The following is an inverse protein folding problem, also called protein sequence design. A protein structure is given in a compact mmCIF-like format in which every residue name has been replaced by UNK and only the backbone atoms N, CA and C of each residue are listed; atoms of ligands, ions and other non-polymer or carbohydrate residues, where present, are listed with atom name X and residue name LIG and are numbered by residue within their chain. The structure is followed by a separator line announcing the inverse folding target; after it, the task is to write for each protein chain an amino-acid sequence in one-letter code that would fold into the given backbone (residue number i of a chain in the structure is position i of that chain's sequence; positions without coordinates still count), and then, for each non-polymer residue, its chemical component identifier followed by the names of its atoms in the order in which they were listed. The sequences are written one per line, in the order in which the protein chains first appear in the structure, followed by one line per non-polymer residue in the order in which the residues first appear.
data_IF_877726907271
#
_entry.id   IF_877726907271
#
_cell.length_a   1.000
_cell.length_b   1.000
_cell.length_c   1.000
_cell.angle_alpha   90.00
_cell.angle_beta   90.00
_cell.angle_gamma   90.00
#
_symmetry.space_group_name_H-M   'P 1'
#
loop_
_entity.id
_entity.type
_entity.pdbx_description
1 polymer ?
#
# COMPACT_ATOMS: atom_id res chain seq x y z
N UNK A 1 9.41 -8.94 17.26
CA UNK A 1 9.28 -10.02 16.22
C UNK A 1 9.42 -9.10 15.32
N UNK A 2 10.07 -9.65 14.10
CA UNK A 2 10.74 -8.14 13.10
C UNK A 2 9.80 -8.12 11.72
N UNK A 3 9.34 -7.25 11.89
CA UNK A 3 8.90 -6.19 10.67
C UNK A 3 9.72 -6.01 9.58
N UNK A 4 10.53 -6.62 8.47
CA UNK A 4 11.14 -6.35 7.81
C UNK A 4 10.34 -6.63 6.18
N UNK A 5 9.76 -5.68 5.69
CA UNK A 5 9.00 -5.35 4.47
C UNK A 5 10.54 -5.09 3.50
N UNK A 6 11.82 -4.56 4.00
CA UNK A 6 12.55 -3.87 2.94
C UNK A 6 13.83 -4.93 3.52
N UNK A 7 14.82 -5.38 2.78
CA UNK A 7 15.79 -6.20 3.02
C UNK A 7 16.55 -5.85 4.13
N UNK A 8 16.93 -6.27 4.92
CA UNK A 8 18.10 -5.76 6.29
C UNK A 8 19.27 -6.50 6.09
N UNK A 9 20.38 -5.47 6.43
CA UNK A 9 22.07 -5.87 6.33
C UNK A 9 22.19 -5.86 4.65
N UNK A 10 22.89 -6.96 4.32
CA UNK A 10 24.22 -7.15 3.16
C UNK A 10 23.37 -6.30 1.84
N UNK A 11 22.20 -6.16 1.70
CA UNK A 11 21.55 -5.62 0.24
C UNK A 11 20.55 -5.23 0.67
N UNK A 12 20.58 -3.77 1.77
CA UNK A 12 19.69 -3.05 2.42
C UNK A 12 19.37 -1.93 0.55
N UNK A 13 18.29 -1.75 0.73
CA UNK A 13 17.54 -0.80 -0.23
C UNK A 13 17.85 0.86 -0.32
N UNK A 14 19.01 1.31 -1.00
CA UNK A 14 19.53 2.48 -1.15
C UNK A 14 18.37 3.34 -0.65
N UNK A 15 17.02 3.05 -1.30
CA UNK A 15 16.21 3.93 -1.10
C UNK A 15 15.21 3.84 0.09
N UNK A 16 15.62 3.40 1.33
CA UNK A 16 14.78 2.58 2.12
C UNK A 16 14.60 3.79 2.86
N UNK A 17 15.15 4.90 3.11
CA UNK A 17 14.82 5.99 3.89
C UNK A 17 14.19 6.87 3.05
N UNK A 18 14.15 6.80 1.94
CA UNK A 18 13.01 7.40 0.65
C UNK A 18 11.80 6.96 1.10
N UNK A 19 11.99 5.32 0.22
CA UNK A 19 10.66 4.79 0.50
C UNK A 19 9.32 4.82 1.76
N UNK A 20 10.00 4.94 2.75
CA UNK A 20 9.73 5.03 4.12
C UNK A 20 9.19 6.65 4.10
N UNK A 21 9.94 7.58 4.27
CA UNK A 21 9.35 8.80 4.04
C UNK A 21 8.33 9.29 3.05
N UNK A 22 8.50 8.84 1.65
CA UNK A 22 7.49 8.91 0.60
C UNK A 22 6.15 7.71 1.26
N UNK A 23 5.79 6.50 1.07
CA UNK A 23 5.06 6.26 1.63
C UNK A 23 4.21 7.08 3.17
N UNK A 24 5.23 7.53 3.93
CA UNK A 24 4.13 8.09 5.00
C UNK A 24 3.39 9.32 4.42
N UNK A 25 4.10 10.39 4.15
CA UNK A 25 3.68 11.32 3.41
C UNK A 25 2.55 11.25 2.30
N UNK A 26 2.76 10.37 1.68
CA UNK A 26 1.42 9.90 0.65
C UNK A 26 0.79 9.60 1.33
N UNK A 27 0.32 8.05 2.17
CA UNK A 27 -0.63 7.89 2.89
C UNK A 27 -1.47 8.82 3.81
N UNK A 28 -0.41 9.44 4.86
CA UNK A 28 -0.98 10.66 5.63
C UNK A 28 -1.62 11.58 5.18
N UNK A 29 -1.19 12.10 4.04
CA UNK A 29 -1.41 13.83 2.93
C UNK A 29 -3.56 12.53 2.47
N UNK A 30 -3.20 11.72 1.92
CA UNK A 30 -4.60 11.23 1.46
C UNK A 30 -5.30 11.25 2.60
N UNK A 31 -5.03 10.51 3.60
CA UNK A 31 -5.76 10.39 4.69
C UNK A 31 -6.57 11.17 5.56
N UNK A 32 -5.53 13.00 5.51
CA UNK A 32 -5.98 13.40 6.37
C UNK A 32 -7.00 14.74 5.45
N UNK A 33 -6.78 14.24 4.04
CA UNK A 33 -7.60 15.45 3.47
C UNK A 33 -8.86 14.45 2.43
N UNK A 34 -9.03 13.11 2.16
CA UNK A 34 -9.53 12.78 1.79
C UNK A 34 -10.35 11.47 2.87
N UNK A 35 -11.74 11.36 2.52
CA UNK A 35 -12.35 9.93 3.17
C UNK A 35 -12.34 8.88 2.00
N UNK A 36 -11.95 7.52 2.67
CA UNK A 36 -11.83 6.24 1.26
C UNK A 36 -13.13 5.74 1.75
N UNK A 37 -13.62 5.86 -0.01
CA UNK A 37 -15.06 5.03 0.56
C UNK A 37 -14.65 3.74 -0.33
N UNK A 38 -14.98 2.63 -0.55
CA UNK A 38 -15.25 1.07 -1.60
C UNK A 38 -16.63 1.31 -2.37
N UNK A 39 -16.55 1.30 -3.22
CA UNK A 39 -17.87 0.99 -3.96
C UNK A 39 -18.47 -0.16 -3.48
N UNK A 40 -17.54 -1.24 -3.23
CA UNK A 40 -18.05 -2.74 -2.85
C UNK A 40 -17.43 -2.86 -1.67
N UNK A 41 -18.42 -3.15 -1.06
CA UNK A 41 -18.25 -4.00 1.11
C UNK A 41 -17.23 -4.50 0.93
N UNK A 42 -16.78 -3.63 2.10
CA UNK A 42 -15.10 -4.30 2.28
C UNK A 42 -15.08 -5.59 2.32
N UNK A 43 -16.02 -6.51 3.56
CA UNK A 43 -16.36 -7.97 3.30
C UNK A 43 -15.96 -8.62 1.90
N UNK A 44 -16.35 -8.46 0.81
CA UNK A 44 -16.11 -8.77 -0.40
C UNK A 44 -14.92 -8.47 -1.47
N UNK A 45 -14.01 -8.00 -0.60
CA UNK A 45 -12.85 -7.45 -1.42
C UNK A 45 -12.12 -8.56 -1.38
N UNK A 46 -11.77 -9.21 -2.28
CA UNK A 46 -10.55 -10.20 -2.63
C UNK A 46 -9.37 -9.77 -2.62
N UNK A 47 -8.29 -10.31 -1.87
CA UNK A 47 -7.11 -9.68 -1.66
C UNK A 47 -6.17 -10.48 -2.32
N UNK A 48 -6.65 -11.90 -3.17
CA UNK A 48 -5.44 -13.09 -3.67
C UNK A 48 -5.26 -11.86 -4.70
N UNK A 49 -3.80 -12.25 -5.15
CA UNK A 49 -3.04 -11.41 -6.15
C UNK A 49 -3.45 -12.27 -7.29
N UNK A 50 -3.52 -11.55 -8.55
CA UNK A 50 -3.72 -11.23 -9.51
C UNK A 50 -3.13 -12.52 -10.31
N UNK A 51 -1.59 -11.82 -10.14
CA UNK A 51 -0.43 -12.91 -10.75
C UNK A 51 0.50 -13.70 -9.48
N UNK A 52 0.93 -14.95 -9.23
CA UNK A 52 1.84 -15.05 -8.60
C UNK A 52 3.24 -15.37 -9.52
N UNK A 53 4.09 -14.64 -9.48
CA UNK A 53 5.40 -14.71 -10.36
C UNK A 53 6.52 -13.74 -9.72
N UNK A 54 7.23 -12.95 -10.21
CA UNK A 54 8.38 -12.43 -9.70
C UNK A 54 7.61 -11.04 -8.36
N UNK A 55 6.60 -11.00 -8.46
CA UNK A 55 5.97 -9.74 -7.59
C UNK A 55 4.10 -10.05 -7.16
N UNK A 56 3.54 -10.03 -6.31
CA UNK A 56 2.55 -10.06 -5.81
C UNK A 56 1.57 -8.99 -6.13
N UNK A 57 0.60 -8.70 -7.31
CA UNK A 57 -0.13 -7.70 -7.49
C UNK A 57 -1.36 -7.67 -7.43
N UNK A 58 -1.70 -6.73 -6.45
CA UNK A 58 -2.91 -7.10 -5.72
C UNK A 58 -4.15 -7.00 -6.93
N UNK A 59 -5.15 -7.28 -7.57
CA UNK A 59 -6.77 -7.41 -8.11
C UNK A 59 -6.79 -5.75 -8.22
N UNK A 60 -7.35 -5.55 -9.48
CA UNK A 60 -8.03 -4.27 -10.00
C UNK A 60 -9.04 -4.11 -8.73
N UNK A 61 -8.96 -3.15 -8.05
CA UNK A 61 -9.91 -2.42 -7.09
C UNK A 61 -10.46 -0.66 -7.63
N UNK A 62 -11.68 -0.47 -7.63
CA UNK A 62 -12.10 0.44 -7.52
C UNK A 62 -12.17 1.46 -5.85
N UNK A 63 -11.85 2.70 -5.84
CA UNK A 63 -11.94 3.65 -4.66
C UNK A 63 -12.34 5.06 -5.22
N UNK A 64 -13.23 5.20 -3.80
CA UNK A 64 -13.68 6.84 -4.17
C UNK A 64 -12.64 7.37 -3.00
N UNK A 65 -12.40 8.34 -3.70
CA UNK A 65 -11.85 9.50 -2.71
C UNK A 65 -12.31 10.96 -2.55
N UNK A 66 -13.49 10.64 -1.21
CA UNK A 66 -14.34 11.85 -0.88
C UNK A 66 -13.51 12.87 0.18
N UNK A 67 -13.75 14.09 -0.64
CA UNK A 67 -12.85 15.59 0.44
C UNK A 67 -13.74 15.39 1.65
N UNK A 68 -12.71 15.60 2.64
CA UNK A 68 -13.02 16.03 3.90
C UNK A 68 -13.85 17.60 3.80
#
# INVERSE_FOLDING_TARGET
MRWIPIPSRKRICLGEGIARKELFLFFTTILQNFSLSSPVDPKDIDLNPKESGFGRVPPEYQICFLSR
#
